data_IF_209257137976
#
_entry.id   IF_209257137976
#
_cell.length_a   1.000
_cell.length_b   1.000
_cell.length_c   1.000
_cell.angle_alpha   90.00
_cell.angle_beta   90.00
_cell.angle_gamma   90.00
#
_symmetry.space_group_name_H-M   'P 1'
#
loop_
_entity.id
_entity.type
_entity.pdbx_description
1 polymer ?
#
# COMPACT_ATOMS: atom_id res chain seq x y z
N UNK A 1 -15.91 27.78 -5.88
CA UNK A 1 -15.88 25.99 -5.84
C UNK A 1 -14.39 25.48 -5.10
N UNK A 2 -14.06 25.36 -4.15
CA UNK A 2 -12.88 24.62 -3.23
C UNK A 2 -12.10 23.36 -4.00
N UNK A 3 -10.94 24.04 -5.36
CA UNK A 3 -10.17 23.17 -5.87
C UNK A 3 -10.02 21.72 -4.83
N UNK A 4 -10.72 20.71 -5.43
CA UNK A 4 -9.99 19.33 -4.70
C UNK A 4 -8.71 19.01 -5.30
N UNK A 5 -8.20 19.39 -4.24
CA UNK A 5 -6.31 19.03 -4.48
C UNK A 5 -6.02 17.73 -3.95
N UNK A 6 -5.42 16.59 -5.26
CA UNK A 6 -4.69 15.44 -4.98
C UNK A 6 -3.69 15.49 -4.46
N UNK A 7 -2.94 14.71 -3.46
CA UNK A 7 -1.89 15.17 -2.93
C UNK A 7 -1.55 13.49 -2.77
N UNK A 8 -0.08 12.88 -3.07
CA UNK A 8 0.59 11.54 -2.67
C UNK A 8 1.16 11.83 -1.26
N UNK A 9 0.22 10.51 -0.26
CA UNK A 9 0.67 10.35 1.19
C UNK A 9 1.63 9.47 1.21
N UNK A 10 2.05 9.67 2.46
CA UNK A 10 3.02 7.91 2.56
C UNK A 10 1.86 7.85 3.97
N UNK A 11 1.83 6.49 4.35
CA UNK A 11 1.30 5.74 4.53
C UNK A 11 1.80 4.44 5.60
N UNK A 12 1.87 4.56 6.97
CA UNK A 12 2.58 3.69 7.43
C UNK A 12 1.51 1.97 7.15
N UNK A 13 1.92 1.25 7.26
CA UNK A 13 1.52 -0.20 7.03
C UNK A 13 1.65 -1.41 8.34
N UNK A 14 0.19 -2.16 8.62
CA UNK A 14 1.15 -2.90 9.54
C UNK A 14 1.75 -3.73 9.04
N UNK A 15 2.81 -5.01 9.71
CA UNK A 15 3.35 -6.11 9.24
C UNK A 15 2.68 -6.83 8.24
N UNK A 16 3.35 -6.62 7.11
CA UNK A 16 2.94 -7.94 6.05
C UNK A 16 1.41 -7.91 5.83
N UNK A 17 1.13 -5.98 5.72
CA UNK A 17 -0.52 -5.94 5.07
C UNK A 17 0.01 -5.39 3.86
N UNK A 18 1.26 -4.72 3.24
CA UNK A 18 1.39 -4.14 2.12
C UNK A 18 0.34 -4.45 0.89
N UNK A 19 0.67 -5.76 0.67
CA UNK A 19 -0.35 -5.98 -0.26
C UNK A 19 -1.98 -6.44 -0.22
N UNK A 20 -2.10 -6.86 1.12
CA UNK A 20 -3.67 -6.94 1.34
C UNK A 20 -4.12 -5.39 0.85
N UNK A 21 -3.36 -4.44 1.77
CA UNK A 21 -4.07 -2.83 1.31
C UNK A 21 -3.96 -2.29 0.08
N UNK A 22 -3.08 -2.41 -0.62
CA UNK A 22 -3.05 -2.62 -1.95
C UNK A 22 -3.56 -2.98 -2.74
N UNK A 23 -4.34 -3.94 -2.19
CA UNK A 23 -5.37 -4.99 -3.02
C UNK A 23 -6.73 -4.66 -2.62
N UNK A 24 -7.11 -3.88 -1.35
CA UNK A 24 -8.02 -3.30 -0.46
C UNK A 24 -8.75 -1.93 -1.54
N UNK A 25 -7.51 -1.17 -1.42
CA UNK A 25 -7.19 0.29 -2.12
C UNK A 25 -7.58 0.51 -3.83
N UNK A 26 -6.96 -0.50 -4.49
CA UNK A 26 -7.42 -0.84 -5.51
C UNK A 26 -9.00 -0.86 -6.10
N UNK A 27 -9.56 -1.69 -5.11
CA UNK A 27 -11.27 -2.19 -5.08
C UNK A 27 -11.87 -1.29 -4.94
N UNK A 28 -11.68 0.31 -4.03
CA UNK A 28 -11.85 1.66 -3.73
C UNK A 28 -11.57 2.34 -4.75
N UNK A 29 -11.03 2.03 -5.92
CA UNK A 29 -10.43 2.77 -7.13
C UNK A 29 -9.98 4.25 -6.35
N UNK A 30 -8.56 3.74 -5.10
CA UNK A 30 -7.93 4.51 -4.77
C UNK A 30 -6.54 4.38 -5.54
N UNK A 31 -5.87 5.25 -6.30
CA UNK A 31 -4.37 5.23 -6.42
C UNK A 31 -3.65 4.72 -5.33
N UNK A 32 -2.42 3.51 -6.06
CA UNK A 32 -1.70 3.43 -4.45
C UNK A 32 -0.79 2.99 -5.42
N UNK A 33 0.66 3.50 -4.33
CA UNK A 33 2.39 2.98 -4.71
C UNK A 33 2.21 2.29 -3.97
N UNK A 34 2.74 0.80 -4.38
CA UNK A 34 4.08 0.16 -3.14
C UNK A 34 4.68 -0.02 -3.71
N UNK A 35 6.04 0.33 -3.29
CA UNK A 35 7.40 0.02 -3.78
C UNK A 35 7.69 -1.42 -3.58
N UNK A 36 8.08 -2.24 -4.78
CA UNK A 36 8.79 -3.74 -4.50
C UNK A 36 9.65 -3.78 -5.20
N UNK A 37 10.12 -4.95 -4.95
CA UNK A 37 10.86 -5.49 -6.01
C UNK A 37 10.77 -7.38 -5.93
N UNK A 38 10.96 -7.61 -7.10
CA UNK A 38 11.35 -9.51 -7.24
C UNK A 38 12.48 -9.75 -6.76
N UNK A 39 12.30 -11.35 -5.43
CA UNK A 39 13.58 -11.91 -5.76
C UNK A 39 13.62 -13.10 -5.17
N UNK A 40 14.12 -14.19 -5.96
CA UNK A 40 13.96 -15.66 -5.81
C UNK A 40 14.76 -16.33 -4.49
N UNK A 41 12.99 -16.61 -4.05
CA UNK A 41 13.82 -17.67 -2.94
C UNK A 41 13.54 -19.65 -2.68
N UNK A 42 14.72 -19.24 -2.37
CA UNK A 42 14.59 -20.94 -2.00
C UNK A 42 13.65 -21.76 -0.83
N UNK A 43 12.88 -22.76 -1.81
CA UNK A 43 11.95 -23.14 -0.52
C UNK A 43 12.84 -24.88 -0.92
N UNK A 44 12.37 -25.43 0.34
CA UNK A 44 13.05 -27.23 0.45
C UNK A 44 13.63 -27.69 -1.21
N UNK A 45 12.65 -27.59 -1.88
CA UNK A 45 12.81 -28.35 -3.44
C UNK A 45 12.46 -27.48 -4.42
N UNK A 46 12.58 -26.35 -4.16
CA UNK A 46 11.90 -25.07 -5.69
C UNK A 46 12.37 -23.92 -5.39
N UNK A 47 12.60 -23.56 -6.22
CA UNK A 47 12.65 -21.41 -6.46
C UNK A 47 11.30 -21.11 -6.92
N UNK A 48 11.31 -19.93 -6.19
CA UNK A 48 10.31 -19.39 -6.38
C UNK A 48 10.39 -18.13 -6.42
N UNK A 49 9.80 -17.02 -7.09
CA UNK A 49 10.09 -16.15 -7.32
C UNK A 49 8.98 -15.16 -7.00
N UNK A 50 9.19 -13.96 -5.96
CA UNK A 50 8.34 -13.50 -4.86
C UNK A 50 8.61 -11.84 -4.81
N UNK A 51 7.69 -11.44 -5.17
CA UNK A 51 7.96 -10.00 -4.73
C UNK A 51 7.60 -9.51 -3.43
N UNK A 52 8.59 -8.64 -3.08
CA UNK A 52 8.44 -7.79 -1.90
C UNK A 52 8.68 -6.48 -1.39
N UNK A 53 7.80 -6.07 -0.48
CA UNK A 53 8.17 -4.25 -0.18
C UNK A 53 9.65 -4.04 -0.25
N UNK A 54 10.02 -3.10 -1.16
CA UNK A 54 12.02 -2.47 -1.02
C UNK A 54 11.96 -1.80 0.42
N UNK A 55 10.44 -1.18 0.98
CA UNK A 55 10.26 -0.09 2.73
C UNK A 55 9.56 -1.23 3.13
N UNK A 56 9.91 -1.71 4.42
CA UNK A 56 8.92 -2.51 4.99
C UNK A 56 7.64 -1.51 5.59
N UNK A 57 6.09 -2.06 6.00
CA UNK A 57 5.83 -1.15 6.88
C UNK A 57 5.43 0.06 6.41
N UNK A 58 5.49 0.46 4.87
CA UNK A 58 5.14 1.68 3.85
C UNK A 58 4.56 1.90 2.66
N UNK A 59 3.53 2.58 2.52
CA UNK A 59 2.88 2.83 1.01
C UNK A 59 2.96 4.14 0.57
N UNK A 60 2.37 4.46 -0.56
CA UNK A 60 2.09 5.68 -0.99
C UNK A 60 0.61 5.50 -1.44
N UNK A 61 -0.05 6.70 -1.11
CA UNK A 61 -1.81 6.55 -1.45
C UNK A 61 -1.87 7.83 -2.84
N UNK A 62 -2.21 8.09 -3.97
CA UNK A 62 -2.93 9.09 -4.32
C UNK A 62 -3.96 9.46 -4.06
N UNK A 63 -4.62 10.84 -3.21
CA UNK A 63 -6.08 11.10 -3.44
C UNK A 63 -6.05 12.46 -2.68
N UNK A 64 -7.39 13.00 -2.41
CA UNK A 64 -7.59 13.78 -1.77
C UNK A 64 -7.45 13.77 0.15
N UNK A 65 -6.90 14.75 0.94
CA UNK A 65 -7.11 14.52 2.27
C UNK A 65 -7.70 13.71 2.91
N UNK A 66 -8.94 13.85 2.71
CA UNK A 66 -10.52 13.07 3.15
C UNK A 66 -10.25 11.96 2.85
N UNK A 67 -10.06 11.51 1.94
CA UNK A 67 -9.98 10.18 0.97
C UNK A 67 -8.82 9.65 1.72
N UNK A 68 -7.80 9.61 2.08
CA UNK A 68 -6.45 9.89 2.10
C UNK A 68 -6.96 9.09 3.70
N UNK A 69 -7.37 9.84 4.47
CA UNK A 69 -7.50 9.47 6.42
C UNK A 69 -8.55 8.57 6.33
N UNK A 70 -9.69 8.43 5.73
CA UNK A 70 -10.70 7.74 5.35
C UNK A 70 -10.40 6.42 5.14
N UNK A 71 -9.63 6.17 4.24
CA UNK A 71 -8.72 4.68 3.36
C UNK A 71 -7.73 4.25 4.95
N UNK A 72 -7.39 5.20 5.86
CA UNK A 72 -6.60 4.52 6.55
C UNK A 72 -6.96 4.35 7.48
N UNK A 73 -8.23 5.32 8.26
CA UNK A 73 -8.81 4.87 9.72
C UNK A 73 -10.17 3.97 9.33
N UNK A 74 -10.60 3.56 8.44
CA UNK A 74 -11.76 2.68 8.36
C UNK A 74 -11.03 1.37 8.12
N UNK A 75 -9.97 1.01 7.40
CA UNK A 75 -9.84 0.07 7.43
C UNK A 75 -8.15 -0.44 7.22
N UNK A 76 -7.76 -0.25 8.64
CA UNK A 76 -6.97 -1.60 8.81
C UNK A 76 -5.23 -0.53 9.45
N UNK A 77 -4.52 0.80 9.37
CA UNK A 77 -3.99 1.32 9.59
C UNK A 77 -3.82 2.13 11.08
N UNK A 78 -2.75 1.65 12.28
CA UNK A 78 -2.86 2.60 12.80
C UNK A 78 -1.89 4.17 12.64
N UNK A 79 -2.74 4.97 13.63
CA UNK A 79 -2.23 6.58 13.04
C UNK A 79 -1.58 6.78 14.39
#
# INVERSE_FOLDING_TARGET
MPHIQEYWFAARTRKDQEFTLRDSLKKLDIECFLPTRKVVRQLKYRRKEVEVPVIRNLMFVHATKEKACFAVNKRFLPL
#
